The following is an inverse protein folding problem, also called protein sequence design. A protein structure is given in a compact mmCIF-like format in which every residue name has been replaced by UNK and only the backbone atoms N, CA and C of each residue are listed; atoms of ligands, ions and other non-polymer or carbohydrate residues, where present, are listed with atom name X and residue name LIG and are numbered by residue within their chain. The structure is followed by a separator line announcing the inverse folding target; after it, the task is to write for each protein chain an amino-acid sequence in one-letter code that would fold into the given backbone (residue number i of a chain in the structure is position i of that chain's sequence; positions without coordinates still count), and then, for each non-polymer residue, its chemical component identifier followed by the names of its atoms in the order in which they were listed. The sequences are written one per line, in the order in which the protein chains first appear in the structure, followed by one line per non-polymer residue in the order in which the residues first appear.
data_IF_480254845120
#
_entry.id   IF_480254845120
#
_cell.length_a   1.000
_cell.length_b   1.000
_cell.length_c   1.000
_cell.angle_alpha   90.00
_cell.angle_beta   90.00
_cell.angle_gamma   90.00
#
_symmetry.space_group_name_H-M   'P 1'
#
loop_
_entity.id
_entity.type
_entity.pdbx_description
1 polymer ?
#
# COMPACT_ATOMS: atom_id res chain seq x y z
N UNK A 1 -12.37 2.55 -11.57
CA UNK A 1 -12.93 2.05 -11.28
C UNK A 1 -11.85 1.98 -9.53
N UNK A 2 -12.04 3.21 -9.21
CA UNK A 2 -11.40 3.49 -7.85
C UNK A 2 -11.80 1.99 -7.04
N UNK A 3 -10.78 1.34 -6.56
CA UNK A 3 -11.04 0.14 -5.42
C UNK A 3 -10.25 0.93 -4.27
N UNK A 4 -11.08 1.01 -3.51
CA UNK A 4 -10.62 1.26 -1.55
C UNK A 4 -9.93 0.42 -1.06
N UNK A 5 -8.43 0.23 -0.98
CA UNK A 5 -7.89 -0.50 -0.26
C UNK A 5 -7.60 -0.19 0.96
N UNK A 6 -8.16 -0.81 2.27
CA UNK A 6 -7.99 -0.74 3.61
C UNK A 6 -6.94 -1.50 4.09
N UNK A 7 -5.68 -1.98 4.71
CA UNK A 7 -4.93 -2.55 5.42
C UNK A 7 -4.58 -1.81 6.97
N UNK A 8 -5.33 -2.97 7.34
CA UNK A 8 -4.50 -3.21 8.78
C UNK A 8 -3.41 -2.47 9.41
N UNK A 9 -3.11 -1.28 10.22
CA UNK A 9 -1.45 -0.49 10.56
C UNK A 9 -1.08 -1.85 10.95
N UNK A 10 0.27 -1.50 10.34
CA UNK A 10 1.32 -2.15 11.53
C UNK A 10 1.85 -1.18 12.49
N UNK A 11 1.85 -1.90 13.61
CA UNK A 11 2.29 -1.45 14.77
C UNK A 11 3.67 -0.96 15.19
N UNK A 12 4.21 0.18 14.61
CA UNK A 12 5.88 0.43 14.89
C UNK A 12 5.79 1.85 15.55
N UNK A 13 5.65 1.58 17.24
CA UNK A 13 5.94 2.54 17.70
C UNK A 13 6.99 3.88 17.92
N UNK A 14 7.36 4.27 16.15
CA UNK A 14 8.24 5.70 16.15
C UNK A 14 7.05 6.63 16.03
N UNK A 15 7.19 7.99 16.81
CA UNK A 15 6.44 9.06 16.20
C UNK A 15 7.05 9.61 14.72
N UNK A 16 5.60 9.74 14.28
CA UNK A 16 5.94 10.68 13.00
C UNK A 16 6.11 11.58 12.97
N UNK A 17 7.03 12.51 12.50
CA UNK A 17 7.27 13.99 13.12
C UNK A 17 6.94 14.77 11.97
N UNK A 18 6.68 14.33 10.37
CA UNK A 18 6.48 14.80 9.17
C UNK A 18 5.64 14.28 7.90
N UNK A 19 4.58 14.98 7.43
CA UNK A 19 4.26 14.13 6.15
C UNK A 19 4.98 12.49 5.31
N UNK A 20 4.52 11.48 5.24
CA UNK A 20 5.26 10.27 4.82
C UNK A 20 5.29 11.13 2.68
N UNK A 21 6.63 11.21 2.15
CA UNK A 21 6.61 11.18 0.92
C UNK A 21 7.27 9.56 0.16
N UNK A 22 7.36 8.79 1.22
CA UNK A 22 8.03 7.29 0.72
C UNK A 22 6.90 6.81 -0.66
N UNK A 23 8.44 6.00 -1.21
CA UNK A 23 7.31 5.41 -2.88
C UNK A 23 6.49 4.13 -2.61
N UNK A 24 5.36 4.43 -2.84
CA UNK A 24 4.35 2.99 -2.98
C UNK A 24 4.91 1.84 -3.28
N UNK A 25 4.99 0.56 -2.94
CA UNK A 25 5.37 -0.84 -3.63
C UNK A 25 4.38 -1.77 -4.17
N UNK A 26 4.23 -2.37 -4.99
CA UNK A 26 3.39 -3.40 -5.10
C UNK A 26 3.09 -4.95 -4.94
N UNK A 27 4.54 -4.98 -4.49
CA UNK A 27 5.22 -6.51 -4.25
C UNK A 27 5.92 -6.36 -2.80
N UNK A 28 5.86 -7.56 -2.04
CA UNK A 28 6.96 -7.44 -0.58
C UNK A 28 7.93 -8.99 -0.95
N UNK A 29 8.24 -9.80 -1.99
CA UNK A 29 9.00 -10.76 -2.18
C UNK A 29 10.27 -10.40 -1.62
N UNK A 30 10.50 -11.18 -0.97
CA UNK A 30 10.14 -12.49 -0.60
C UNK A 30 9.29 -13.09 0.16
N UNK A 31 8.68 -12.18 1.34
CA UNK A 31 7.80 -12.66 2.17
C UNK A 31 6.37 -12.99 1.71
N UNK A 32 5.98 -12.28 0.51
CA UNK A 32 4.68 -12.68 -0.17
C UNK A 32 4.54 -12.94 -1.38
N UNK A 33 4.61 -13.91 -1.72
CA UNK A 33 4.59 -14.80 -2.97
C UNK A 33 4.28 -13.25 -4.11
N UNK A 34 4.69 -13.33 -5.73
CA UNK A 34 4.52 -12.37 -6.20
C UNK A 34 2.99 -12.61 -6.81
N UNK A 35 2.18 -11.39 -6.89
CA UNK A 35 1.19 -11.22 -7.62
C UNK A 35 1.45 -11.74 -9.77
N UNK A 36 1.08 -12.59 -10.34
CA UNK A 36 1.63 -12.50 -11.15
C UNK A 36 0.64 -11.49 -12.12
N UNK A 37 -0.33 -11.02 -11.82
CA UNK A 37 -1.21 -10.27 -12.89
C UNK A 37 -1.47 -10.45 -13.87
N UNK A 38 -1.78 -12.16 -14.16
CA UNK A 38 -2.49 -12.82 -14.91
C UNK A 38 -3.48 -12.93 -15.17
N UNK A 39 -4.28 -13.58 -13.88
CA UNK A 39 -5.85 -14.30 -13.46
C UNK A 39 -5.07 -15.90 -13.29
N UNK A 40 -4.39 -16.80 -13.46
CA UNK A 40 -3.76 -17.72 -13.52
C UNK A 40 -3.75 -18.05 -12.09
N UNK A 41 -4.04 -19.08 -11.78
CA UNK A 41 -3.90 -20.04 -10.21
C UNK A 41 -2.97 -19.35 -9.55
N UNK A 42 -2.46 -18.97 -8.26
CA UNK A 42 -1.79 -18.52 -7.50
C UNK A 42 -0.47 -19.19 -7.43
N UNK A 43 -0.94 -20.79 -7.21
CA UNK A 43 0.18 -22.05 -6.92
C UNK A 43 1.14 -22.82 -7.57
N UNK A 44 0.83 -22.02 -8.98
CA UNK A 44 1.05 -22.71 -10.35
C UNK A 44 1.37 -21.98 -11.63
N UNK A 45 0.70 -21.01 -11.10
CA UNK A 45 1.16 -19.26 -12.35
C UNK A 45 2.26 -18.95 -12.72
N UNK A 46 3.26 -19.70 -13.19
CA UNK A 46 4.61 -19.09 -14.50
C UNK A 46 4.60 -17.82 -14.98
N UNK A 47 3.63 -17.23 -15.58
CA UNK A 47 3.53 -16.05 -16.25
C UNK A 47 3.43 -14.87 -15.53
N UNK A 48 3.93 -14.15 -15.73
CA UNK A 48 4.25 -12.56 -15.26
C UNK A 48 3.65 -11.76 -16.39
N UNK A 49 3.15 -11.08 -15.94
CA UNK A 49 2.56 -9.57 -16.84
C UNK A 49 2.74 -8.90 -16.18
N UNK A 50 3.54 -7.60 -16.30
CA UNK A 50 3.65 -5.99 -16.33
C UNK A 50 2.33 -5.75 -16.35
N UNK A 51 2.57 -4.47 -14.93
CA UNK A 51 0.92 -3.70 -14.46
C UNK A 51 1.26 -2.37 -14.36
N UNK A 52 1.04 -1.62 -15.16
CA UNK A 52 1.20 -0.34 -14.98
C UNK A 52 0.37 0.35 -13.70
N UNK A 53 0.57 0.75 -12.51
CA UNK A 53 -0.10 1.82 -11.59
C UNK A 53 0.11 3.21 -11.12
N UNK A 54 -1.34 3.44 -11.01
CA UNK A 54 -1.21 4.66 -10.99
C UNK A 54 -2.10 4.75 -9.45
N UNK A 55 -1.83 5.74 -8.59
CA UNK A 55 -2.38 6.55 -7.22
C UNK A 55 -2.57 7.64 -7.02
N UNK A 56 -3.96 7.52 -7.56
CA UNK A 56 -4.98 8.84 -7.41
C UNK A 56 -4.74 9.56 -5.84
N UNK A 57 -4.97 10.59 -5.58
CA UNK A 57 -4.72 11.07 -4.37
C UNK A 57 -5.25 12.97 -4.46
N UNK A 58 -5.86 13.23 -5.81
CA UNK A 58 -6.30 14.61 -5.87
C UNK A 58 -7.70 14.17 -4.66
N UNK A 59 -8.76 16.03 -4.84
CA UNK A 59 -9.68 15.89 -3.83
C UNK A 59 -10.89 14.66 -4.14
N UNK A 60 -10.88 14.40 -5.35
CA UNK A 60 -11.82 13.52 -5.83
C UNK A 60 -11.69 12.25 -5.33
N UNK A 61 -10.23 11.77 -5.39
CA UNK A 61 -9.68 10.63 -4.74
C UNK A 61 -8.33 10.43 -3.80
N UNK A 62 -9.30 11.09 -2.38
CA UNK A 62 -8.16 11.11 -1.31
C UNK A 62 -7.26 10.20 -0.74
N UNK A 63 -6.54 9.45 -1.67
CA UNK A 63 -5.78 8.29 -1.01
C UNK A 63 -4.94 8.94 0.22
N UNK A 64 -4.95 8.26 1.47
CA UNK A 64 -4.06 8.90 2.45
C UNK A 64 -3.64 7.79 3.12
N UNK A 65 -2.61 8.04 3.96
CA UNK A 65 -2.30 7.11 5.40
C UNK A 65 -2.51 7.49 6.81
N UNK A 66 -3.76 7.35 7.33
CA UNK A 66 -4.38 8.00 8.49
C UNK A 66 -3.51 7.46 9.46
N UNK A 67 -2.77 8.31 10.33
CA UNK A 67 -2.04 7.94 11.42
C UNK A 67 -2.09 8.32 12.88
N UNK A 68 -2.81 7.83 13.61
CA UNK A 68 -2.74 8.00 15.11
C UNK A 68 -1.74 9.08 15.33
N UNK A 69 -2.29 10.37 16.02
CA UNK A 69 -1.43 10.94 16.78
C UNK A 69 -1.32 11.25 18.14
N UNK A 70 -0.48 11.04 18.59
CA UNK A 70 -0.48 11.29 20.11
C UNK A 70 -0.45 12.59 20.43
N UNK A 71 -1.55 13.20 21.75
CA UNK A 71 -1.46 14.22 22.11
C UNK A 71 -0.39 14.01 23.26
N UNK A 72 0.58 15.31 23.16
CA UNK A 72 1.05 15.88 24.38
C UNK A 72 0.56 16.73 25.06
N UNK A 73 -0.29 16.33 26.21
CA UNK A 73 -0.76 17.28 27.70
C UNK A 73 0.31 17.77 28.01
N UNK A 74 0.22 19.24 27.95
CA UNK A 74 1.19 20.27 28.55
C UNK A 74 0.69 20.55 30.05
#
# INVERSE_FOLDING_TARGET
MARRWRRPSWSRGRPFQRPWHGPLRRGAFPRYNRNPGTGEPRATATTLRVADQEVFHDPGYPSAVLLPVRQTIR
#
